data_IF_532832585481
#
_entry.id   IF_532832585481
#
_cell.length_a   1.000
_cell.length_b   1.000
_cell.length_c   1.000
_cell.angle_alpha   90.00
_cell.angle_beta   90.00
_cell.angle_gamma   90.00
#
_symmetry.space_group_name_H-M   'P 1'
#
loop_
_entity.id
_entity.type
_entity.pdbx_description
1 polymer ?
#
# COMPACT_ATOMS: atom_id res chain seq x y z
N UNK A 1 -18.59 35.58 13.59
CA UNK A 1 -19.25 35.38 12.07
C UNK A 1 -19.11 34.01 12.28
N UNK A 2 -20.08 32.79 12.38
CA UNK A 2 -19.93 31.33 12.21
C UNK A 2 -19.65 30.69 10.63
N UNK A 3 -18.14 30.60 10.70
CA UNK A 3 -17.96 30.26 9.11
C UNK A 3 -18.73 28.96 8.63
N UNK A 4 -19.64 28.68 8.43
CA UNK A 4 -20.37 27.37 8.39
C UNK A 4 -20.60 27.40 7.17
N UNK A 5 -20.32 25.82 6.34
CA UNK A 5 -20.86 25.39 4.98
C UNK A 5 -21.86 24.28 4.98
N UNK A 6 -22.88 24.08 4.68
CA UNK A 6 -23.64 23.20 5.00
C UNK A 6 -23.62 22.79 3.13
N UNK A 7 -23.37 21.29 2.99
CA UNK A 7 -23.66 21.25 1.33
C UNK A 7 -24.51 20.04 1.70
N UNK A 8 -25.10 19.23 0.22
CA UNK A 8 -26.15 18.37 0.04
C UNK A 8 -25.30 17.50 -0.74
N UNK A 9 -25.16 16.28 -0.81
CA UNK A 9 -24.35 15.26 -1.92
C UNK A 9 -25.31 14.16 -1.98
N UNK A 10 -26.09 14.04 -3.16
CA UNK A 10 -26.52 12.65 -3.34
C UNK A 10 -25.43 12.00 -4.02
N UNK A 11 -25.60 10.58 -3.52
CA UNK A 11 -24.31 9.71 -3.73
C UNK A 11 -25.16 8.36 -4.29
N UNK A 12 -24.53 7.22 -5.47
CA UNK A 12 -25.17 6.00 -5.52
C UNK A 12 -23.86 5.10 -5.84
N UNK A 13 -24.12 3.83 -5.15
CA UNK A 13 -23.28 2.66 -5.04
C UNK A 13 -23.08 2.53 -6.42
N UNK A 14 -23.80 2.75 -8.08
CA UNK A 14 -23.48 2.47 -8.71
C UNK A 14 -22.57 3.42 -9.44
N UNK A 15 -22.34 4.60 -9.47
CA UNK A 15 -20.86 5.58 -9.59
C UNK A 15 -19.74 5.22 -9.25
N UNK A 16 -19.44 4.53 -8.47
CA UNK A 16 -18.24 3.57 -7.91
C UNK A 16 -17.66 4.51 -7.27
N UNK A 17 -16.48 4.75 -7.09
CA UNK A 17 -15.81 5.66 -5.83
C UNK A 17 -16.18 7.05 -6.47
N UNK A 18 -16.64 7.63 -5.04
CA UNK A 18 -16.91 9.12 -5.03
C UNK A 18 -15.58 9.56 -4.17
N UNK A 19 -15.86 11.07 -4.50
CA UNK A 19 -14.52 11.91 -3.83
C UNK A 19 -15.32 13.16 -3.72
N UNK A 20 -15.34 13.47 -2.55
CA UNK A 20 -15.68 15.22 -1.71
C UNK A 20 -14.15 15.79 -1.54
N UNK A 21 -13.99 16.62 -2.10
CA UNK A 21 -13.09 17.81 -2.03
C UNK A 21 -13.14 18.62 -1.35
N UNK A 22 -12.45 18.96 -0.43
CA UNK A 22 -12.69 19.95 0.38
C UNK A 22 -11.01 21.28 0.46
N UNK A 23 -11.31 22.48 0.57
CA UNK A 23 -10.31 23.32 0.13
C UNK A 23 -9.53 23.21 -0.80
N UNK A 24 -9.81 23.03 -1.95
CA UNK A 24 -8.78 23.06 -3.11
C UNK A 24 -8.86 23.96 -3.80
N UNK A 25 -9.56 25.35 -3.49
CA UNK A 25 -9.61 26.72 -4.40
C UNK A 25 -10.65 26.50 -5.87
N UNK A 26 -11.43 25.14 -6.36
CA UNK A 26 -11.87 24.97 -7.68
C UNK A 26 -12.82 24.74 -7.58
N UNK A 27 -13.21 23.43 -6.94
CA UNK A 27 -14.71 22.40 -6.29
C UNK A 27 -15.29 23.41 -5.24
N UNK A 28 -14.16 23.18 -4.82
CA UNK A 28 -14.95 23.90 -3.24
C UNK A 28 -13.87 25.40 -2.90
N UNK A 29 -14.72 26.52 -3.27
CA UNK A 29 -13.98 27.57 -3.87
C UNK A 29 -13.66 27.78 -2.15
N UNK A 30 -12.60 28.84 -2.32
CA UNK A 30 -11.85 29.44 -0.75
C UNK A 30 -12.79 30.83 -0.24
N UNK A 31 -13.55 30.88 0.83
CA UNK A 31 -14.01 31.85 1.43
C UNK A 31 -13.46 33.19 1.32
N UNK A 32 -14.65 33.74 0.52
CA UNK A 32 -14.24 35.71 0.15
C UNK A 32 -14.81 36.64 1.71
N UNK A 33 -13.63 37.55 2.09
CA UNK A 33 -14.63 37.86 3.09
C UNK A 33 -14.08 39.76 2.65
N UNK A 34 -14.12 40.92 3.42
CA UNK A 34 -13.87 41.87 3.74
C UNK A 34 -13.25 42.45 5.04
N UNK A 35 -12.17 42.80 5.02
CA UNK A 35 -11.20 42.87 6.26
C UNK A 35 -11.57 44.42 6.41
N UNK A 36 -12.43 44.21 7.72
CA UNK A 36 -12.57 45.77 8.16
C UNK A 36 -11.64 46.73 8.64
N UNK A 37 -10.41 46.24 8.85
CA UNK A 37 -9.19 46.53 9.85
C UNK A 37 -8.50 47.21 8.27
N UNK A 38 -7.87 46.21 7.00
CA UNK A 38 -7.08 46.98 6.80
C UNK A 38 -8.49 47.50 4.80
N UNK A 39 -9.89 47.53 5.64
CA UNK A 39 -10.70 48.30 4.03
C UNK A 39 -10.75 47.32 3.03
N UNK A 40 -9.73 46.17 2.76
CA UNK A 40 -10.27 45.25 1.57
C UNK A 40 -10.45 44.12 1.79
N UNK A 41 -10.67 43.32 0.28
CA UNK A 41 -10.95 42.09 0.03
C UNK A 41 -9.88 41.21 0.75
N UNK A 42 -10.67 39.67 1.40
CA UNK A 42 -9.98 38.81 1.90
C UNK A 42 -10.16 37.86 1.57
N UNK A 43 -9.21 36.77 1.05
CA UNK A 43 -9.66 35.24 0.55
C UNK A 43 -8.84 34.38 1.35
N UNK A 44 -9.23 33.31 2.43
CA UNK A 44 -9.29 32.67 3.42
C UNK A 44 -8.55 31.20 2.14
N UNK A 45 -7.88 31.27 1.77
CA UNK A 45 -6.92 30.33 0.90
C UNK A 45 -6.42 28.96 1.62
N UNK A 46 -7.35 27.95 1.64
CA UNK A 46 -7.17 26.87 2.75
C UNK A 46 -8.65 26.95 3.31
N UNK A 47 -9.67 27.61 3.58
CA UNK A 47 -10.68 27.61 4.45
C UNK A 47 -10.51 27.14 5.50
N UNK A 48 -9.13 27.52 6.32
CA UNK A 48 -9.04 27.82 7.65
C UNK A 48 -10.15 28.08 8.41
N UNK A 49 -10.50 27.05 9.61
CA UNK A 49 -11.21 27.51 10.97
C UNK A 49 -12.96 27.13 10.08
N UNK A 50 -12.96 27.12 8.78
CA UNK A 50 -14.26 27.24 8.23
C UNK A 50 -14.87 25.76 8.66
N UNK A 51 -16.11 25.47 9.10
CA UNK A 51 -16.97 24.45 9.50
C UNK A 51 -17.86 23.81 8.62
N UNK A 52 -17.50 22.68 8.28
CA UNK A 52 -18.12 22.16 6.84
C UNK A 52 -18.98 21.30 7.80
N UNK A 53 -20.17 21.05 7.22
CA UNK A 53 -21.41 20.16 7.60
C UNK A 53 -21.19 19.74 6.11
N UNK A 54 -21.35 18.40 5.65
CA UNK A 54 -21.50 17.51 4.35
C UNK A 54 -22.29 16.46 4.92
N UNK A 55 -23.97 16.60 4.43
CA UNK A 55 -24.99 15.65 4.46
C UNK A 55 -24.56 14.75 2.99
N UNK A 56 -24.08 13.52 2.90
CA UNK A 56 -24.35 12.63 1.81
C UNK A 56 -25.83 11.97 1.45
N UNK A 57 -26.44 12.08 1.15
CA UNK A 57 -27.67 10.67 0.44
C UNK A 57 -27.03 9.81 0.10
N UNK A 58 -27.17 8.62 0.30
CA UNK A 58 -26.47 7.48 -0.10
C UNK A 58 -27.80 6.59 -1.05
N UNK A 59 -27.43 5.92 -2.13
CA UNK A 59 -28.93 5.41 -2.39
C UNK A 59 -27.68 3.77 -2.71
N UNK A 60 -28.58 2.72 -3.16
CA UNK A 60 -28.12 1.27 -3.91
C UNK A 60 -28.03 0.27 -3.24
N UNK A 61 -27.54 -0.53 -2.98
CA UNK A 61 -26.78 -1.84 -2.55
C UNK A 61 -25.92 -1.99 -2.08
N UNK A 62 -25.59 -2.78 -0.71
CA UNK A 62 -24.18 -3.10 -0.54
C UNK A 62 -24.34 -1.84 1.02
N UNK A 63 -22.19 -1.93 1.23
CA UNK A 63 -22.49 -0.98 2.18
C UNK A 63 -21.51 -0.19 1.75
N UNK A 64 -21.17 1.36 2.11
CA UNK A 64 -20.39 2.17 1.90
C UNK A 64 -19.32 2.51 2.54
N UNK A 65 -18.04 2.66 2.87
CA UNK A 65 -16.77 3.11 3.37
C UNK A 65 -16.43 4.48 3.39
N UNK A 66 -16.04 5.34 4.25
CA UNK A 66 -15.74 6.22 4.47
C UNK A 66 -14.61 6.46 4.62
N UNK A 67 -13.46 7.08 4.25
CA UNK A 67 -12.11 7.47 4.09
C UNK A 67 -11.82 9.17 4.26
N UNK A 68 -10.95 9.69 5.03
CA UNK A 68 -10.29 10.13 4.85
C UNK A 68 -8.80 10.61 4.04
N UNK A 69 -9.01 11.96 3.29
CA UNK A 69 -7.20 11.64 2.35
C UNK A 69 -6.55 12.82 2.93
N UNK A 70 -5.41 12.91 3.37
CA UNK A 70 -4.69 14.21 3.11
C UNK A 70 -4.38 14.63 1.69
N UNK A 71 -4.66 14.46 0.99
CA UNK A 71 -4.34 15.17 -0.53
C UNK A 71 -3.16 15.91 -0.66
N UNK A 72 -3.58 16.95 0.47
CA UNK A 72 -2.50 18.25 0.18
C UNK A 72 -0.85 18.00 0.78
N UNK A 73 -0.87 17.25 1.82
CA UNK A 73 0.61 16.79 2.31
C UNK A 73 -0.01 16.62 3.89
N UNK A 74 0.70 17.24 4.62
CA UNK A 74 0.51 16.85 6.75
C UNK A 74 -0.63 17.31 6.69
N UNK A 75 -1.41 16.44 7.54
CA UNK A 75 -2.76 16.59 8.25
C UNK A 75 -2.68 16.29 9.47
N UNK A 76 -3.26 17.11 10.37
CA UNK A 76 -3.55 16.63 12.25
C UNK A 76 -5.02 17.27 11.77
N UNK A 77 -5.69 16.39 12.70
CA UNK A 77 -7.32 17.24 12.97
C UNK A 77 -8.17 15.86 13.74
N UNK A 78 -10.07 16.33 13.15
CA UNK A 78 -10.64 15.25 14.17
C UNK A 78 -11.99 15.72 12.73
N UNK A 79 -12.42 14.61 12.42
CA UNK A 79 -13.63 14.83 11.35
C UNK A 79 -15.08 13.98 12.36
N UNK A 80 -15.78 14.00 12.43
CA UNK A 80 -17.22 13.86 13.10
C UNK A 80 -18.17 13.07 12.16
N UNK A 81 -18.43 11.86 12.02
CA UNK A 81 -19.35 10.91 11.22
C UNK A 81 -20.89 10.66 12.13
N UNK A 82 -21.78 11.24 11.71
CA UNK A 82 -22.59 10.66 12.20
C UNK A 82 -23.80 10.01 11.16
N UNK A 83 -25.13 9.37 11.32
CA UNK A 83 -26.11 8.73 11.19
C UNK A 83 -27.21 7.74 12.03
N UNK A 84 -28.19 7.66 11.06
CA UNK A 84 -29.03 7.13 12.00
C UNK A 84 -28.80 5.37 11.36
N UNK A 85 -28.79 4.84 12.11
CA UNK A 85 -28.58 2.98 12.23
C UNK A 85 -30.00 2.71 12.73
N UNK A 86 -30.26 1.56 11.47
CA UNK A 86 -31.50 1.04 11.70
C UNK A 86 -31.88 -0.16 13.21
N UNK A 87 -30.83 -0.48 13.67
CA UNK A 87 -30.62 -1.05 14.69
C UNK A 87 -30.09 -0.19 16.00
N UNK A 88 -29.16 0.37 15.65
CA UNK A 88 -28.65 1.33 17.14
C UNK A 88 -28.81 2.28 17.80
N UNK A 89 -29.81 3.17 16.62
CA UNK A 89 -30.06 3.92 16.52
C UNK A 89 -29.78 5.71 16.26
N UNK A 90 -29.14 6.33 16.56
CA UNK A 90 -28.35 7.88 16.37
C UNK A 90 -27.20 7.43 16.53
N UNK A 91 -25.77 7.15 15.62
CA UNK A 91 -24.91 6.87 15.53
C UNK A 91 -24.00 8.17 15.32
N UNK A 92 -23.22 9.14 16.59
CA UNK A 92 -21.83 9.52 16.56
C UNK A 92 -20.68 9.74 16.45
N UNK A 93 -19.63 9.48 15.84
CA UNK A 93 -18.32 9.04 15.81
C UNK A 93 -17.21 10.11 15.69
N UNK A 94 -16.33 9.95 16.11
CA UNK A 94 -15.23 11.33 16.48
C UNK A 94 -14.10 10.34 16.01
N UNK A 95 -13.53 10.70 14.92
CA UNK A 95 -12.39 10.03 14.39
C UNK A 95 -11.10 11.17 14.54
N UNK A 96 -10.20 10.28 14.84
CA UNK A 96 -8.54 11.45 15.09
C UNK A 96 -8.25 11.39 13.61
N UNK A 97 -7.42 11.94 13.07
CA UNK A 97 -6.57 12.06 11.54
C UNK A 97 -5.50 12.25 12.13
N UNK A 98 -4.40 11.28 12.27
CA UNK A 98 -4.55 10.04 12.26
C UNK A 98 -5.02 9.24 13.72
N UNK A 99 -5.44 8.17 13.88
CA UNK A 99 -5.53 7.98 14.91
C UNK A 99 -4.60 7.36 16.11
N UNK A 100 -3.26 6.87 14.69
CA UNK A 100 -2.00 6.14 15.31
C UNK A 100 -0.83 6.63 15.35
N UNK A 101 -0.61 8.11 14.81
CA UNK A 101 0.37 9.12 14.47
C UNK A 101 0.06 10.47 15.24
N UNK A 102 0.85 11.42 15.04
CA UNK A 102 0.95 12.86 15.66
C UNK A 102 0.25 13.14 13.80
N UNK A 103 0.97 13.21 13.18
CA UNK A 103 0.06 13.47 11.52
C UNK A 103 0.32 12.88 10.56
N UNK A 104 -0.95 12.72 9.48
CA UNK A 104 -0.58 11.77 8.17
C UNK A 104 -0.25 12.55 6.61
N UNK A 105 -0.04 12.10 5.49
CA UNK A 105 0.31 12.25 4.67
C UNK A 105 1.26 13.49 4.42
N UNK A 106 2.57 13.12 5.07
CA UNK A 106 3.68 13.56 5.11
C UNK A 106 4.52 12.53 3.78
N UNK A 107 4.79 13.64 2.74
CA UNK A 107 5.39 12.39 1.75
C UNK A 107 4.56 11.14 1.25
N UNK A 108 3.10 10.99 2.03
CA UNK A 108 2.40 10.47 1.09
C UNK A 108 1.06 10.98 0.81
N UNK A 109 0.85 11.24 -0.33
CA UNK A 109 -0.62 11.58 -1.20
C UNK A 109 -1.48 10.20 -0.90
N UNK A 110 -1.15 9.12 -0.55
CA UNK A 110 -2.00 8.32 -0.52
C UNK A 110 -3.08 7.95 0.43
N UNK A 111 -2.29 8.47 2.05
CA UNK A 111 -2.42 8.66 3.47
C UNK A 111 -3.88 8.44 3.57
N UNK A 112 -4.60 7.51 4.44
CA UNK A 112 -6.06 7.23 4.38
C UNK A 112 -6.18 6.58 5.50
N UNK A 113 -7.13 7.45 6.46
CA UNK A 113 -8.26 7.27 7.38
C UNK A 113 -9.78 6.96 7.04
N UNK A 114 -9.92 5.74 7.84
CA UNK A 114 -10.97 5.06 7.88
C UNK A 114 -12.06 6.21 9.01
N UNK A 115 -12.86 6.40 8.59
CA UNK A 115 -14.10 7.01 8.92
C UNK A 115 -15.48 6.38 9.73
N UNK A 116 -15.39 5.91 8.41
CA UNK A 116 -17.16 4.71 9.35
C UNK A 116 -16.94 4.03 7.67
N UNK A 117 -18.57 2.50 8.04
CA UNK A 117 -18.74 2.21 7.26
C UNK A 117 -20.93 2.06 7.46
N UNK A 118 -21.20 2.48 6.17
CA UNK A 118 -22.56 2.29 6.44
C UNK A 118 -23.78 1.72 5.42
N UNK A 119 -24.65 1.57 5.99
CA UNK A 119 -25.49 0.55 4.20
C UNK A 119 -26.10 1.54 3.58
N UNK A 120 -26.05 1.29 2.24
CA UNK A 120 -26.56 2.37 0.96
C UNK A 120 -28.21 2.69 1.70
N UNK A 121 -28.32 4.05 1.07
CA UNK A 121 -29.70 4.30 1.53
C UNK A 121 -29.40 4.84 3.45
N UNK A 122 -28.83 5.07 3.84
CA UNK A 122 -28.63 5.87 4.67
C UNK A 122 -27.76 7.45 4.48
N UNK A 123 -28.31 7.96 5.17
CA UNK A 123 -28.15 9.62 4.79
C UNK A 123 -27.01 9.60 6.41
N UNK A 124 -25.98 10.40 5.65
CA UNK A 124 -24.62 10.79 6.52
C UNK A 124 -24.39 11.84 6.55
N UNK A 125 -24.07 12.26 7.92
CA UNK A 125 -23.52 13.89 8.16
C UNK A 125 -22.34 13.60 8.55
N UNK A 126 -21.27 14.20 8.08
CA UNK A 126 -19.69 14.65 7.80
C UNK A 126 -19.66 16.07 8.51
N UNK A 127 -18.95 16.22 9.69
CA UNK A 127 -18.29 17.73 10.24
C UNK A 127 -16.94 17.54 10.53
N UNK A 128 -16.21 18.76 9.99
CA UNK A 128 -14.82 18.70 9.78
C UNK A 128 -14.43 19.98 9.70
N UNK A 129 -13.24 20.94 10.60
CA UNK A 129 -13.02 22.43 10.22
C UNK A 129 -11.27 21.54 9.82
N UNK A 130 -10.87 22.70 8.83
CA UNK A 130 -9.30 22.43 8.50
C UNK A 130 -8.97 23.15 9.75
N UNK A 131 -7.41 22.61 10.73
CA UNK A 131 -6.81 23.29 11.27
C UNK A 131 -5.86 23.99 10.95
N UNK A 132 -5.18 25.35 11.08
CA UNK A 132 -4.87 26.32 10.47
C UNK A 132 -3.02 25.57 9.63
N UNK A 133 -2.82 24.67 10.58
CA UNK A 133 -1.38 23.98 10.32
C UNK A 133 -1.45 22.78 9.45
N UNK A 134 -3.09 22.52 9.15
CA UNK A 134 -2.78 21.42 8.16
C UNK A 134 -2.61 21.48 6.95
N UNK A 135 -2.32 20.76 5.79
CA UNK A 135 -1.48 20.88 4.48
C UNK A 135 -3.59 20.92 3.62
N UNK A 136 -3.76 21.59 2.68
CA UNK A 136 -4.93 21.55 2.00
C UNK A 136 -4.78 21.38 0.46
N UNK A 137 -5.31 20.99 -0.28
CA UNK A 137 -6.87 20.43 -0.52
C UNK A 137 -6.78 18.70 0.43
N UNK A 138 -7.96 18.57 1.12
CA UNK A 138 -8.22 17.01 1.86
C UNK A 138 -9.38 16.88 1.17
N UNK A 139 -9.77 15.22 1.14
CA UNK A 139 -11.28 14.76 0.71
C UNK A 139 -11.46 13.63 1.78
N UNK A 140 -12.89 13.56 1.37
CA UNK A 140 -13.57 12.12 1.38
C UNK A 140 -13.77 11.63 0.46
N UNK A 141 -13.25 9.86 0.59
CA UNK A 141 -14.17 9.49 -0.43
C UNK A 141 -14.84 8.39 -0.10
N UNK A 142 -15.83 8.10 -0.82
CA UNK A 142 -16.72 6.99 -0.51
C UNK A 142 -16.75 5.97 -1.32
N UNK A 143 -16.37 4.63 -1.10
CA UNK A 143 -16.02 3.61 -1.41
C UNK A 143 -17.61 2.23 -1.50
N UNK A 144 -17.62 2.15 -2.48
CA UNK A 144 -18.61 0.80 -2.04
C UNK A 144 -18.22 -0.80 -2.14
N UNK A 145 -18.57 -1.58 -1.18
CA UNK A 145 -18.15 -2.94 -1.48
C UNK A 145 -18.33 -3.19 -2.94
N UNK A 146 -18.59 -3.45 -3.97
CA UNK A 146 -18.32 -3.74 -5.39
C UNK A 146 -16.97 -2.89 -5.77
N UNK A 147 -16.76 -1.78 -5.22
CA UNK A 147 -15.39 -1.22 -5.63
C UNK A 147 -14.09 -1.66 -4.68
N UNK A 148 -14.21 -2.21 -3.93
CA UNK A 148 -13.70 -2.38 -2.32
C UNK A 148 -12.96 -3.77 -2.85
N UNK A 149 -14.15 -4.49 -3.80
CA UNK A 149 -13.38 -5.89 -3.72
C UNK A 149 -12.87 -6.35 -5.08
N UNK A 150 -13.53 -5.15 -5.88
CA UNK A 150 -12.85 -4.94 -7.25
C UNK A 150 -10.88 -4.72 -7.27
N UNK A 151 -11.20 -3.79 -6.53
CA UNK A 151 -9.40 -3.51 -5.68
C UNK A 151 -8.67 -4.60 -5.29
N UNK A 152 -9.15 -5.43 -4.25
CA UNK A 152 -8.84 -6.78 -3.74
C UNK A 152 -8.29 -7.49 -4.16
N UNK A 153 -9.25 -7.49 -5.74
CA UNK A 153 -9.24 -9.00 -6.72
C UNK A 153 -7.92 -8.56 -7.39
N UNK A 154 -7.79 -7.29 -8.18
CA UNK A 154 -6.75 -6.68 -8.79
C UNK A 154 -5.35 -6.87 -7.88
N UNK A 155 -5.47 -6.51 -7.34
CA UNK A 155 -4.09 -6.86 -5.99
C UNK A 155 -3.92 -8.43 -5.80
N UNK A 156 -4.43 -8.70 -5.96
CA UNK A 156 -4.37 -10.35 -5.43
C UNK A 156 -3.71 -10.84 -7.30
N UNK A 157 -4.76 -10.27 -7.96
CA UNK A 157 -4.08 -11.23 -9.51
C UNK A 157 -2.27 -10.79 -9.68
N UNK A 158 -2.02 -9.33 -9.41
CA UNK A 158 -1.39 -8.99 -9.74
C UNK A 158 0.17 -9.61 -8.70
N UNK A 159 -0.49 -10.18 -7.58
CA UNK A 159 0.68 -10.52 -6.43
C UNK A 159 1.09 -12.09 -7.42
N UNK A 160 -0.27 -12.83 -7.71
CA UNK A 160 -0.01 -14.06 -8.55
C UNK A 160 0.67 -13.72 -9.52
N UNK A 161 0.56 -12.93 -10.50
CA UNK A 161 1.18 -12.77 -11.53
C UNK A 161 2.91 -12.46 -10.91
N UNK A 162 3.05 -12.07 -10.10
CA UNK A 162 4.13 -11.32 -9.82
C UNK A 162 5.26 -12.83 -8.87
N UNK A 163 4.55 -13.87 -8.21
CA UNK A 163 4.90 -15.17 -7.87
C UNK A 163 5.50 -15.44 -9.25
N UNK A 164 4.36 -16.00 -9.89
CA UNK A 164 4.80 -16.82 -11.27
C UNK A 164 5.90 -16.32 -11.87
N UNK A 165 5.99 -15.21 -12.35
CA UNK A 165 7.32 -14.71 -12.40
C UNK A 165 8.70 -14.93 -12.05
N UNK A 166 8.19 -14.52 -10.87
CA UNK A 166 9.74 -14.73 -10.13
C UNK A 166 10.07 -16.60 -10.18
N UNK A 167 8.88 -17.54 -9.69
CA UNK A 167 9.08 -18.77 -9.97
C UNK A 167 9.43 -19.24 -11.51
N UNK A 168 9.37 -18.80 -12.29
CA UNK A 168 9.69 -18.92 -13.88
C UNK A 168 11.12 -18.52 -13.81
N UNK A 169 11.35 -17.19 -13.39
CA UNK A 169 13.06 -16.56 -13.55
C UNK A 169 14.20 -18.02 -12.75
N UNK A 170 13.30 -18.11 -11.43
CA UNK A 170 14.37 -19.54 -10.52
C UNK A 170 14.78 -20.32 -11.76
N UNK A 171 13.25 -20.97 -11.99
CA UNK A 171 13.62 -22.49 -12.85
C UNK A 171 14.12 -22.24 -13.71
N UNK A 172 14.59 -21.23 -14.96
CA UNK A 172 15.20 -20.47 -15.94
C UNK A 172 16.40 -20.79 -15.55
N UNK A 173 16.90 -19.94 -14.09
CA UNK A 173 18.51 -19.72 -13.43
C UNK A 173 18.55 -21.08 -12.76
N UNK A 174 18.19 -22.28 -12.50
CA UNK A 174 18.22 -23.47 -12.59
C UNK A 174 18.97 -24.26 -13.80
N UNK A 175 17.91 -24.41 -14.79
CA UNK A 175 18.56 -24.82 -15.63
C UNK A 175 19.32 -23.94 -16.42
N UNK A 176 19.58 -23.02 -16.06
CA UNK A 176 21.05 -22.31 -16.96
C UNK A 176 22.50 -23.11 -15.91
N UNK A 177 22.37 -23.28 -14.51
CA UNK A 177 23.03 -23.71 -13.94
C UNK A 177 23.31 -25.25 -14.04
N UNK A 178 21.99 -26.08 -14.17
CA UNK A 178 22.62 -27.10 -14.51
C UNK A 178 23.12 -27.55 -15.43
N UNK A 179 22.77 -26.54 -16.77
CA UNK A 179 23.74 -27.04 -18.23
C UNK A 179 24.96 -26.49 -18.04
N UNK A 180 25.09 -25.45 -17.08
CA UNK A 180 27.27 -24.95 -17.05
C UNK A 180 27.48 -25.68 -16.04
N UNK A 181 26.87 -27.01 -15.62
CA UNK A 181 27.41 -28.01 -14.61
C UNK A 181 27.85 -29.44 -15.21
N UNK A 182 26.51 -29.48 -16.43
CA UNK A 182 26.86 -30.53 -17.47
C UNK A 182 28.22 -30.33 -18.43
N UNK A 183 28.20 -29.30 -18.98
CA UNK A 183 29.63 -28.72 -19.34
C UNK A 183 30.71 -28.85 -18.65
N UNK A 184 30.94 -28.78 -17.61
CA UNK A 184 32.00 -28.47 -16.64
C UNK A 184 32.43 -29.91 -16.68
N UNK A 185 31.48 -30.98 -16.04
CA UNK A 185 31.87 -32.23 -16.22
C UNK A 185 32.28 -33.09 -17.09
N UNK A 186 31.81 -32.57 -18.59
CA UNK A 186 31.72 -33.07 -19.74
C UNK A 186 33.45 -32.69 -20.27
N UNK A 187 33.98 -31.29 -20.49
CA UNK A 187 34.94 -30.82 -19.95
C UNK A 187 36.32 -31.86 -19.20
N UNK A 188 35.93 -32.08 -17.45
CA UNK A 188 36.87 -32.76 -16.93
C UNK A 188 36.98 -34.31 -17.64
N UNK A 189 35.81 -34.63 -18.10
CA UNK A 189 35.94 -36.29 -18.90
C UNK A 189 36.48 -36.14 -19.91
N UNK A 190 36.63 -35.05 -20.51
CA UNK A 190 37.64 -35.36 -21.78
C UNK A 190 39.05 -34.98 -21.04
N UNK A 191 38.95 -34.06 -20.51
CA UNK A 191 41.11 -33.68 -19.89
C UNK A 191 41.33 -34.89 -19.39
N UNK A 192 40.59 -36.02 -18.26
CA UNK A 192 41.05 -37.47 -18.10
C UNK A 192 41.23 -37.91 -18.65
N UNK A 193 40.35 -38.56 -20.51
CA UNK A 193 40.60 -39.46 -21.36
C UNK A 193 42.00 -38.83 -21.95
N UNK A 194 42.38 -37.54 -21.94
CA UNK A 194 43.30 -37.16 -23.14
C UNK A 194 44.89 -37.52 -21.60
N UNK A 195 44.55 -37.85 -20.79
CA UNK A 195 46.30 -37.41 -19.96
C UNK A 195 46.27 -39.41 -19.61
N UNK A 196 44.95 -39.99 -19.69
CA UNK A 196 45.41 -41.54 -19.59
C UNK A 196 46.00 -42.14 -20.87
N UNK A 197 45.50 -41.11 -22.18
CA UNK A 197 46.49 -41.52 -23.51
C UNK A 197 47.55 -41.55 -23.36
N UNK A 198 48.43 -40.78 -22.92
CA UNK A 198 49.75 -40.28 -22.84
C UNK A 198 50.51 -41.17 -22.44
N UNK A 199 50.03 -42.39 -21.53
CA UNK A 199 51.04 -42.23 -20.05
C UNK A 199 51.43 -44.53 -20.98
N UNK A 200 51.49 -44.63 -22.38
CA UNK A 200 51.76 -45.66 -22.66
C UNK A 200 53.16 -45.62 -23.59
N UNK A 201 54.09 -45.81 -23.05
CA UNK A 201 55.44 -46.05 -23.56
C UNK A 201 56.43 -45.64 -22.61
N UNK A 202 56.63 -46.69 -21.68
CA UNK A 202 58.29 -46.99 -21.10
C UNK A 202 57.97 -48.16 -20.52
N UNK A 203 58.79 -49.08 -21.04
CA UNK A 203 59.30 -50.49 -20.32
C UNK A 203 60.80 -50.64 -19.26
N UNK A 204 60.94 -50.56 -18.71
CA UNK A 204 62.24 -50.79 -17.93
C UNK A 204 62.36 -50.83 -16.36
N UNK A 205 62.29 -52.15 -16.25
CA UNK A 205 62.58 -52.37 -14.42
C UNK A 205 64.31 -52.46 -14.57
N UNK A 206 63.85 -52.20 -12.71
CA UNK A 206 64.57 -53.49 -12.34
C UNK A 206 63.89 -53.54 -10.73
N UNK A 207 63.63 -54.93 -10.70
CA UNK A 207 63.50 -55.00 -8.93
C UNK A 207 64.73 -54.97 -7.68
N UNK A 208 64.01 -54.21 -6.79
CA UNK A 208 64.73 -54.95 -5.55
C UNK A 208 63.71 -55.11 -4.37
N UNK A 209 63.87 -55.88 -4.12
CA UNK A 209 63.43 -56.49 -2.72
C UNK A 209 63.48 -55.90 -1.05
N UNK A 210 62.34 -55.95 -0.50
CA UNK A 210 62.47 -56.25 1.34
C UNK A 210 62.37 -55.57 1.93
N UNK A 211 61.68 -54.96 3.11
CA UNK A 211 61.12 -55.81 3.94
C UNK A 211 59.96 -55.21 4.83
N UNK A 212 59.59 -56.33 5.10
CA UNK A 212 58.48 -56.12 6.78
C UNK A 212 58.88 -55.64 7.48
N UNK A 213 58.34 -54.52 8.55
CA UNK A 213 58.22 -55.42 9.77
C UNK A 213 56.25 -54.57 10.05
N UNK A 214 55.79 -55.53 10.96
CA UNK A 214 54.75 -55.47 11.73
C UNK A 214 54.90 -54.61 12.74
N UNK A 215 53.96 -53.94 13.40
CA UNK A 215 53.24 -54.34 14.61
C UNK A 215 52.70 -52.71 15.37
N UNK A 216 51.31 -53.75 16.22
CA UNK A 216 50.64 -52.91 17.34
C UNK A 216 50.06 -51.94 17.09
N UNK A 217 49.11 -51.93 17.62
CA UNK A 217 47.60 -51.23 18.15
C UNK A 217 48.08 -51.24 19.74
N UNK A 218 47.35 -51.02 20.68
CA UNK A 218 46.41 -50.68 20.51
C UNK A 218 45.87 -48.82 21.63
N UNK A 219 44.68 -49.15 21.52
CA UNK A 219 43.91 -48.51 22.54
C UNK A 219 43.57 -47.32 23.18
N UNK A 220 43.05 -46.17 23.35
CA UNK A 220 42.31 -45.57 25.25
C UNK A 220 42.98 -44.22 25.42
N UNK A 221 41.81 -43.27 25.57
CA UNK A 221 41.28 -43.27 26.50
C UNK A 221 40.01 -41.62 25.12
#
# INVERSE_FOLDING_TARGET
MNRLLKTLIPYSTSEGIGYIVIADGRQDRFLRGYDAIDNRLSEDVGNYGLDYTIDVKTKGEGNLHFYFNSQGGEYAGVAEISYLDGKQGQVNKIVELPRNSLTMGYNDAYAMEYLDSVKAGTEVTIHLMPPGAANLPVRILVVPDTALQAAVNTVQAEEQRRQEEAARRAAEEQRRQQAQQQQQDQKNNKDHADTQAGEGKDNSQPLISHRFWHDDDPASK
#
